data_IF_319301081772
#
_entry.id   IF_319301081772
#
_cell.length_a   1.000
_cell.length_b   1.000
_cell.length_c   1.000
_cell.angle_alpha   90.00
_cell.angle_beta   90.00
_cell.angle_gamma   90.00
#
_symmetry.space_group_name_H-M   'P 1'
#
loop_
_entity.id
_entity.type
_entity.pdbx_description
1 polymer ?
#
# COMPACT_ATOMS: atom_id res chain seq x y z
N UNK A 1 -10.56 13.56 11.05
CA UNK A 1 -11.47 12.48 9.85
C UNK A 1 -11.89 11.36 10.33
N UNK A 2 -13.29 10.25 10.04
CA UNK A 2 -13.17 9.63 10.63
C UNK A 2 -12.18 7.77 10.19
N UNK A 3 -11.79 7.23 10.90
CA UNK A 3 -11.24 6.34 10.58
C UNK A 3 -12.24 5.17 10.03
N UNK A 4 -11.69 4.73 8.78
CA UNK A 4 -12.64 4.10 7.86
C UNK A 4 -12.01 2.52 7.85
N UNK A 5 -12.68 1.19 7.48
CA UNK A 5 -12.32 0.40 6.95
C UNK A 5 -11.68 0.51 5.62
N UNK A 6 -10.10 -0.24 5.49
CA UNK A 6 -9.83 0.02 4.11
C UNK A 6 -9.70 -1.43 3.27
N UNK A 7 -10.59 -1.62 2.59
CA UNK A 7 -10.87 -2.66 1.48
C UNK A 7 -10.29 -2.85 0.46
N UNK A 8 -10.00 -4.00 -0.33
CA UNK A 8 -9.00 -4.08 -2.08
C UNK A 8 -9.71 -2.86 -2.85
N UNK A 9 -8.03 -2.45 -3.58
CA UNK A 9 -8.52 -1.19 -4.81
C UNK A 9 -8.05 -0.06 -3.30
N UNK A 10 -8.07 -0.03 -2.25
CA UNK A 10 -7.66 1.23 -2.14
C UNK A 10 -6.33 1.74 -2.27
N UNK A 11 -6.18 3.38 -2.44
CA UNK A 11 -4.99 4.02 -2.93
C UNK A 11 -4.26 3.84 -1.66
N UNK A 12 -2.72 3.83 -1.87
CA UNK A 12 -1.71 3.88 -0.44
C UNK A 12 -0.26 4.48 -1.81
N UNK A 13 0.28 5.50 -0.30
CA UNK A 13 1.35 5.83 -1.29
C UNK A 13 2.79 5.42 -0.25
N UNK A 14 3.64 5.85 -1.04
CA UNK A 14 4.73 5.61 0.10
C UNK A 14 5.65 7.00 0.02
N UNK A 15 6.29 7.75 0.94
CA UNK A 15 6.26 9.02 1.52
C UNK A 15 8.31 9.11 0.06
N UNK A 16 8.47 8.52 0.03
CA UNK A 16 9.54 8.07 -1.00
C UNK A 16 9.33 7.53 -2.68
N UNK A 17 8.10 7.16 -2.31
CA UNK A 17 7.78 6.97 -3.77
C UNK A 17 7.12 7.43 -4.92
N UNK A 18 6.87 8.21 -5.90
CA UNK A 18 5.96 9.20 -7.31
C UNK A 18 4.81 8.59 -7.44
N UNK A 19 4.80 7.41 -6.77
CA UNK A 19 3.11 6.52 -7.22
C UNK A 19 2.40 6.50 -6.45
N UNK A 20 0.75 7.12 -6.53
CA UNK A 20 -0.20 5.94 -5.86
C UNK A 20 -0.37 4.69 -6.40
N UNK A 21 -0.95 4.16 -5.56
CA UNK A 21 -0.83 2.26 -5.90
C UNK A 21 -2.47 2.10 -5.24
N UNK A 22 -3.10 1.22 -5.71
CA UNK A 22 -3.91 0.26 -5.74
C UNK A 22 -3.50 -0.68 -4.30
N UNK A 23 -3.65 -1.02 -3.79
CA UNK A 23 -3.39 -2.43 -2.45
C UNK A 23 -4.87 -4.05 -3.34
N UNK A 24 -3.84 -4.56 -3.10
CA UNK A 24 -4.66 -5.84 -3.68
C UNK A 24 -5.09 -6.84 -2.59
N UNK A 25 -6.33 -7.72 -2.94
CA UNK A 25 -5.95 -8.87 -1.94
C UNK A 25 -6.49 -9.94 -3.18
N UNK A 26 -6.10 -11.16 -3.69
CA UNK A 26 -6.38 -11.84 -4.31
C UNK A 26 -7.30 -12.76 -3.54
N UNK A 27 -7.40 -13.32 -2.49
CA UNK A 27 -8.22 -13.67 -2.18
C UNK A 27 -8.96 -13.18 -1.01
N UNK A 28 -10.07 -13.33 -0.37
CA UNK A 28 -10.73 -12.54 0.25
C UNK A 28 -10.94 -13.01 1.71
N UNK A 29 -10.91 -12.50 2.72
CA UNK A 29 -11.06 -13.05 4.46
C UNK A 29 -12.97 -13.51 4.83
N UNK A 30 -13.67 -13.62 3.62
CA UNK A 30 -15.09 -13.40 3.93
C UNK A 30 -15.48 -12.14 4.60
N UNK A 31 -14.89 -11.27 4.62
CA UNK A 31 -15.68 -9.89 5.53
C UNK A 31 -15.66 -8.87 4.13
N UNK A 32 -16.61 -7.95 4.53
CA UNK A 32 -17.03 -7.30 3.13
C UNK A 32 -17.91 -5.58 3.82
N UNK A 33 -17.10 -4.28 3.41
CA UNK A 33 -17.92 -3.16 3.94
C UNK A 33 -18.00 -2.96 2.23
N UNK A 34 -19.40 -2.16 2.21
CA UNK A 34 -19.66 -1.89 0.65
C UNK A 34 -20.09 -2.86 -0.32
N UNK A 35 -19.72 -3.86 -0.17
CA UNK A 35 -19.64 -5.22 -1.11
C UNK A 35 -18.08 -4.75 -1.62
N UNK A 36 -17.41 -4.25 -0.68
CA UNK A 36 -15.56 -4.26 -1.28
C UNK A 36 -15.51 -5.67 0.15
N UNK A 37 -13.76 -6.63 -0.52
CA UNK A 37 -13.40 -7.21 0.26
C UNK A 37 -12.19 -6.78 1.36
N UNK A 38 -12.69 -6.62 2.89
CA UNK A 38 -11.90 -5.43 3.85
C UNK A 38 -10.19 -6.28 3.90
N UNK A 39 -9.66 -5.59 4.12
CA UNK A 39 -8.02 -6.21 4.13
C UNK A 39 -7.63 -6.19 5.84
N UNK A 40 -6.78 -6.89 6.03
CA UNK A 40 -6.33 -7.07 7.67
C UNK A 40 -4.77 -7.02 7.92
N UNK A 41 -4.31 -6.72 8.82
CA UNK A 41 -3.19 -6.30 8.95
C UNK A 41 -1.56 -7.27 8.29
N UNK A 42 -2.00 -8.56 8.41
CA UNK A 42 -1.20 -9.62 7.43
C UNK A 42 -1.23 -8.89 5.96
N UNK A 43 -1.66 -8.22 5.31
CA UNK A 43 -2.13 -7.96 4.15
C UNK A 43 -1.24 -7.02 3.04
N UNK A 44 0.07 -7.48 3.74
CA UNK A 44 1.08 -7.05 3.07
C UNK A 44 2.43 -7.55 2.03
N UNK A 45 2.31 -8.98 1.77
CA UNK A 45 2.71 -9.63 1.03
C UNK A 45 3.55 -8.70 -0.17
N UNK A 46 4.31 -8.58 -0.84
CA UNK A 46 5.37 -7.70 -1.77
C UNK A 46 4.91 -8.34 -3.11
N UNK A 47 4.30 -8.10 -4.01
CA UNK A 47 3.97 -8.44 -5.45
C UNK A 47 2.51 -9.53 -5.28
N UNK A 48 1.40 -9.36 -4.51
CA UNK A 48 0.59 -9.83 -3.55
C UNK A 48 -0.72 -8.71 -3.65
N UNK A 49 -0.33 -8.05 -2.73
CA UNK A 49 -0.93 -6.94 -2.11
C UNK A 49 -0.71 -5.44 -2.52
N UNK A 50 1.01 -5.40 -2.46
CA UNK A 50 1.92 -4.46 -2.09
C UNK A 50 2.66 -4.46 -3.81
N UNK A 51 2.60 -3.52 -4.44
CA UNK A 51 3.18 -3.19 -6.17
C UNK A 51 4.46 -2.15 -5.65
N UNK A 52 5.19 -1.94 -6.91
CA UNK A 52 6.00 -0.65 -6.32
C UNK A 52 5.92 0.79 -6.16
N UNK A 53 6.32 2.11 -6.10
CA UNK A 53 5.23 2.95 -6.11
C UNK A 53 6.55 3.79 -7.09
N UNK A 54 6.77 3.53 -8.19
CA UNK A 54 7.49 4.16 -9.27
C UNK A 54 8.88 4.13 -8.94
N UNK A 55 9.21 5.87 -9.21
CA UNK A 55 10.36 6.01 -9.08
C UNK A 55 11.20 6.11 -7.30
N UNK A 56 11.95 5.74 -6.75
CA UNK A 56 12.22 5.65 -5.38
C UNK A 56 13.36 6.79 -5.34
N UNK A 57 13.51 7.27 -4.04
CA UNK A 57 13.91 8.30 -3.30
C UNK A 57 14.65 7.99 -1.97
N UNK A 58 14.31 6.44 -2.03
CA UNK A 58 14.46 6.32 -0.38
C UNK A 58 16.27 5.28 -0.51
N UNK A 59 16.28 4.18 0.24
CA UNK A 59 16.98 3.26 0.26
C UNK A 59 18.03 1.95 -0.74
N UNK A 60 16.46 2.25 -1.85
CA UNK A 60 16.19 0.83 -2.32
C UNK A 60 17.37 0.38 -3.05
N UNK A 61 18.02 -0.83 -3.23
CA UNK A 61 18.89 -1.27 -3.47
C UNK A 61 18.78 -1.78 -5.29
N UNK A 62 17.86 -1.45 -6.02
CA UNK A 62 17.33 -1.76 -7.52
C UNK A 62 18.45 -1.06 -8.45
N UNK A 63 19.16 -2.04 -9.35
CA UNK A 63 19.85 -1.10 -10.28
C UNK A 63 19.35 -1.05 -11.39
N UNK A 64 17.42 -1.02 -11.10
CA UNK A 64 17.10 -1.03 -12.86
C UNK A 64 16.78 0.63 -12.66
N UNK A 65 16.68 1.22 -13.97
CA UNK A 65 15.82 2.36 -14.32
C UNK A 65 14.21 2.84 -14.79
N UNK A 66 13.60 2.91 -14.39
CA UNK A 66 12.17 3.60 -15.18
C UNK A 66 11.96 4.96 -15.68
N UNK A 67 11.76 5.10 -16.57
CA UNK A 67 11.28 6.29 -17.24
C UNK A 67 9.62 6.37 -17.38
N UNK A 68 9.07 7.95 -17.22
CA UNK A 68 7.86 8.28 -16.34
C UNK A 68 7.45 9.50 -17.20
N UNK A 69 6.09 9.47 -18.42
CA UNK A 69 6.00 10.74 -18.86
C UNK A 69 5.02 11.50 -17.77
N UNK A 70 5.49 12.57 -17.69
CA UNK A 70 4.58 13.28 -16.74
C UNK A 70 3.23 13.27 -17.79
N UNK A 71 2.19 14.17 -17.07
CA UNK A 71 1.09 14.96 -17.62
C UNK A 71 1.75 15.84 -18.78
N UNK A 72 2.17 16.61 -18.68
CA UNK A 72 2.71 17.53 -19.83
C UNK A 72 3.52 17.00 -20.52
N UNK A 73 3.44 15.76 -21.21
CA UNK A 73 4.86 14.69 -21.39
C UNK A 73 5.99 15.01 -21.56
N UNK A 74 6.54 16.07 -20.45
CA UNK A 74 7.94 15.58 -19.80
C UNK A 74 8.25 14.11 -19.71
N UNK A 75 9.59 13.72 -19.56
CA UNK A 75 10.15 12.57 -19.42
C UNK A 75 10.69 12.68 -18.23
N UNK A 76 10.54 12.17 -17.08
CA UNK A 76 11.70 11.62 -15.99
C UNK A 76 12.06 10.03 -15.74
N UNK A 77 13.70 9.66 -15.68
CA UNK A 77 14.09 8.78 -15.17
C UNK A 77 14.69 8.61 -14.13
N UNK A 78 14.54 7.78 -13.09
CA UNK A 78 14.95 7.25 -11.98
C UNK A 78 14.76 5.85 -11.88
N UNK A 79 15.45 5.45 -10.63
CA UNK A 79 15.35 4.09 -9.51
C UNK A 79 14.03 3.68 -9.77
N UNK A 80 14.26 2.27 -9.94
CA UNK A 80 12.64 1.69 -10.03
C UNK A 80 12.44 1.33 -8.22
N UNK A 81 11.39 1.20 -8.06
CA UNK A 81 10.99 0.97 -6.69
C UNK A 81 10.76 -0.18 -6.16
N UNK A 82 12.08 -0.75 -5.53
CA UNK A 82 11.61 -2.15 -4.95
C UNK A 82 11.30 -1.89 -3.24
N UNK A 83 10.16 -2.83 -3.35
CA UNK A 83 9.57 -2.58 -2.14
C UNK A 83 10.07 -4.06 -1.40
N UNK A 84 10.55 -3.68 -0.13
CA UNK A 84 10.75 -4.75 1.35
C UNK A 84 10.25 -4.22 1.96
N UNK A 85 9.30 -5.23 2.69
CA UNK A 85 8.39 -4.92 4.04
C UNK A 85 8.78 -6.10 4.87
N UNK A 86 8.91 -5.95 6.34
CA UNK A 86 9.35 -6.97 7.16
C UNK A 86 8.55 -7.26 8.47
N UNK A 87 7.68 -6.41 8.46
CA UNK A 87 6.41 -6.56 9.49
C UNK A 87 4.91 -6.46 9.00
N UNK A 88 4.09 -6.32 9.57
CA UNK A 88 2.45 -6.22 9.59
C UNK A 88 2.41 -4.85 9.49
N UNK A 89 1.26 -4.28 8.91
CA UNK A 89 0.58 -2.57 9.15
C UNK A 89 0.62 -2.58 10.68
N UNK A 90 1.00 -1.47 11.03
CA UNK A 90 1.05 -0.98 12.24
C UNK A 90 -0.48 -0.24 12.55
N UNK A 91 -0.80 -0.41 13.67
CA UNK A 91 -1.89 0.93 13.73
C UNK A 91 -3.32 0.35 13.19
N UNK A 92 -3.32 -0.71 13.09
CA UNK A 92 -4.85 -1.90 12.91
C UNK A 92 -5.78 -1.80 14.05
N UNK A 93 -7.10 -2.23 13.61
CA UNK A 93 -8.16 -2.21 14.55
C UNK A 93 -8.23 -3.29 15.29
N UNK A 94 -7.56 -3.66 16.41
CA UNK A 94 -7.70 -4.98 17.44
C UNK A 94 -8.87 -5.26 17.82
N UNK A 95 -9.61 -4.44 18.13
CA UNK A 95 -11.41 -5.09 18.15
C UNK A 95 -11.94 -5.96 17.20
N UNK A 96 -11.70 -5.77 15.94
CA UNK A 96 -12.28 -6.35 14.55
C UNK A 96 -11.35 -6.67 13.99
N UNK A 97 -11.99 -8.28 13.87
CA UNK A 97 -10.80 -9.81 13.11
C UNK A 97 -11.67 -9.64 12.01
N UNK A 98 -10.84 -9.80 10.80
CA UNK A 98 -10.73 -10.09 9.53
C UNK A 98 -10.09 -11.22 9.31
N UNK A 99 -10.33 -12.34 9.14
CA UNK A 99 -9.35 -13.71 8.73
C UNK A 99 -9.20 -13.86 9.64
N UNK A 100 -9.45 -13.33 11.00
CA UNK A 100 -8.60 -14.03 12.52
C UNK A 100 -7.86 -12.75 12.36
N UNK A 101 -7.30 -11.74 12.13
CA UNK A 101 -6.29 -10.70 12.38
C UNK A 101 -7.01 -9.25 12.13
N UNK A 102 -6.15 -8.32 13.33
CA UNK A 102 -7.07 -6.64 13.05
C UNK A 102 -7.21 -6.50 11.90
N UNK A 103 -8.48 -5.68 11.37
CA UNK A 103 -8.58 -4.88 10.38
C UNK A 103 -7.94 -3.70 9.90
N UNK A 104 -7.52 -3.52 8.55
CA UNK A 104 -6.55 -2.18 8.33
C UNK A 104 -8.12 -0.68 8.36
N UNK A 105 -7.21 0.13 8.61
CA UNK A 105 -8.04 1.18 8.79
C UNK A 105 -7.36 2.35 7.61
N UNK A 106 -7.77 3.51 7.45
CA UNK A 106 -6.69 4.38 7.19
C UNK A 106 -5.56 5.34 7.51
N UNK A 107 -5.55 4.69 9.02
CA UNK A 107 -4.66 5.28 9.96
C UNK A 107 -3.17 4.22 10.02
N UNK A 108 -3.77 3.24 9.74
CA UNK A 108 -3.04 1.80 9.59
C UNK A 108 -1.22 2.75 8.20
N UNK A 109 -0.19 2.34 8.81
CA UNK A 109 0.97 2.12 8.38
C UNK A 109 1.65 0.89 7.98
N UNK A 110 2.70 1.25 6.90
CA UNK A 110 3.49 0.62 6.81
C UNK A 110 4.64 0.62 6.32
N UNK A 111 6.14 -0.27 7.10
CA UNK A 111 7.07 0.56 7.20
C UNK A 111 8.14 -0.44 5.96
N UNK A 112 8.68 0.36 5.03
CA UNK A 112 9.54 -0.14 3.71
C UNK A 112 11.18 -0.28 4.62
N UNK A 113 11.91 -1.22 4.43
CA UNK A 113 12.54 -1.45 5.06
C UNK A 113 14.23 -0.45 4.63
N UNK A 114 13.86 0.64 3.64
CA UNK A 114 14.22 1.25 2.38
C UNK A 114 14.12 2.75 2.77
N UNK A 115 13.50 2.51 4.16
CA UNK A 115 13.18 4.00 5.31
C UNK A 115 11.78 5.21 4.04
N UNK A 116 11.02 4.15 3.82
CA UNK A 116 9.74 4.69 3.38
C UNK A 116 8.81 4.28 4.22
N UNK A 117 7.78 5.44 4.52
CA UNK A 117 6.40 4.95 5.22
C UNK A 117 5.19 5.09 3.82
N UNK A 118 4.47 3.80 4.11
CA UNK A 118 3.81 3.48 3.13
C UNK A 118 2.00 4.15 3.65
N UNK A 119 1.60 4.53 3.66
CA UNK A 119 0.18 5.46 4.13
C UNK A 119 -1.57 5.01 2.96
N UNK A 120 -1.92 4.64 3.75
CA UNK A 120 -3.53 4.98 2.83
C UNK A 120 -4.02 6.63 2.51
N UNK A 121 -4.33 7.00 1.27
CA UNK A 121 -4.86 7.90 0.90
C UNK A 121 -6.22 7.68 0.39
N UNK A 122 -6.99 6.50 0.54
CA UNK A 122 -8.38 6.24 0.51
C UNK A 122 -8.53 4.79 0.66
N UNK A 123 -10.09 4.91 1.39
CA UNK A 123 -10.07 3.68 2.01
C UNK A 123 -10.86 2.59 1.00
N UNK A 124 -10.75 3.02 -0.05
CA UNK A 124 -11.35 2.01 -1.32
C UNK A 124 -12.95 2.02 -1.29
N UNK A 125 -13.65 2.47 -0.81
CA UNK A 125 -15.01 2.30 -0.12
C UNK A 125 -16.26 3.14 -1.24
N UNK A 126 -15.78 4.41 -2.30
CA UNK A 126 -16.07 4.91 -2.53
C UNK A 126 -16.20 4.68 -4.18
#
# INVERSE_FOLDING_TARGET
MATAYVVRGAKMKCDKGTHKKKINLPASHGAYSNGNPIMNESDNVVGENISDFGICKGGCPSTGNITLVKKNGRTVTGKKCQVMILKEWMNAQGDTLIGGAPALTTDSTLICAYGGTIKFVTDGQA
#
